data_IF_479383626465
#
_entry.id   IF_479383626465
#
_cell.length_a   1.000
_cell.length_b   1.000
_cell.length_c   1.000
_cell.angle_alpha   90.00
_cell.angle_beta   90.00
_cell.angle_gamma   90.00
#
_symmetry.space_group_name_H-M   'P 1'
#
loop_
_entity.id
_entity.type
_entity.pdbx_description
1 polymer ?
#
# COMPACT_ATOMS: atom_id res chain seq x y z
N UNK A 1 -15.05 -1.37 -27.00
CA UNK A 1 -13.96 -0.81 -25.84
C UNK A 1 -13.60 -0.16 -24.52
N UNK A 2 -14.10 -0.73 -23.81
CA UNK A 2 -15.10 -0.38 -22.58
C UNK A 2 -13.82 0.87 -21.83
N UNK A 3 -14.20 1.83 -21.55
CA UNK A 3 -14.09 2.68 -20.93
C UNK A 3 -14.40 2.58 -19.46
N UNK A 4 -13.39 1.67 -18.91
CA UNK A 4 -13.41 1.83 -16.82
C UNK A 4 -12.74 2.92 -16.83
N UNK A 5 -12.94 4.02 -16.53
CA UNK A 5 -12.50 4.94 -15.83
C UNK A 5 -12.83 4.59 -13.92
N UNK A 6 -12.11 3.46 -13.51
CA UNK A 6 -11.99 3.73 -12.22
C UNK A 6 -10.86 4.43 -11.32
N UNK A 7 -11.45 4.68 -10.10
CA UNK A 7 -10.79 5.81 -9.43
C UNK A 7 -9.49 5.27 -9.57
N UNK A 8 -8.12 6.53 -9.99
CA UNK A 8 -6.97 6.27 -10.27
C UNK A 8 -6.40 5.26 -9.25
N UNK A 9 -6.09 4.10 -9.35
CA UNK A 9 -5.29 3.15 -8.72
C UNK A 9 -4.08 2.80 -9.93
N UNK A 10 -3.07 3.25 -9.19
CA UNK A 10 -1.61 3.50 -9.43
C UNK A 10 -0.64 2.27 -8.80
N UNK A 11 0.37 1.77 -9.43
CA UNK A 11 1.78 1.69 -8.52
C UNK A 11 2.77 2.57 -8.94
N UNK A 12 3.12 2.39 -7.58
CA UNK A 12 4.49 3.16 -7.18
C UNK A 12 5.63 2.53 -6.72
N UNK A 13 6.70 2.57 -7.10
CA UNK A 13 7.53 1.53 -5.97
C UNK A 13 8.78 2.79 -5.28
N UNK A 14 8.24 2.55 -3.52
CA UNK A 14 9.49 3.66 -3.18
C UNK A 14 9.76 1.98 -2.03
N UNK A 15 11.41 2.50 -2.22
CA UNK A 15 12.55 2.21 -1.38
C UNK A 15 12.37 0.55 -1.51
N UNK A 16 12.47 0.59 -2.95
CA UNK A 16 12.33 -1.12 -3.49
C UNK A 16 10.81 -2.14 -3.11
N UNK A 17 9.71 -1.49 -2.39
CA UNK A 17 8.66 -1.58 -2.20
C UNK A 17 7.40 -1.42 -3.09
N UNK A 18 6.77 -2.38 -3.98
CA UNK A 18 5.85 -2.07 -4.60
C UNK A 18 4.66 -1.69 -3.89
N UNK A 19 4.16 -0.50 -3.88
CA UNK A 19 2.58 0.45 -3.47
C UNK A 19 1.69 0.29 -4.55
N UNK A 20 0.57 0.12 -3.94
CA UNK A 20 -0.82 0.51 -4.59
C UNK A 20 -1.47 1.40 -3.96
N UNK A 21 -1.42 2.39 -4.96
CA UNK A 21 -2.25 3.71 -4.08
C UNK A 21 -3.82 3.86 -5.01
N UNK A 22 -4.43 4.39 -3.78
CA UNK A 22 -6.09 4.60 -4.18
C UNK A 22 -6.32 5.47 -3.68
N UNK A 23 -6.48 6.94 -4.59
CA UNK A 23 -6.85 7.86 -4.45
C UNK A 23 -8.78 7.62 -4.07
N UNK A 24 -9.37 8.45 -2.35
CA UNK A 24 -10.35 8.68 -2.26
C UNK A 24 -10.71 9.60 -1.82
N UNK A 25 -12.04 10.00 -1.52
CA UNK A 25 -12.52 10.82 -0.79
C UNK A 25 -12.28 10.94 0.78
N UNK A 26 -11.00 10.83 1.61
CA UNK A 26 -10.76 10.56 2.77
C UNK A 26 -10.40 11.41 3.35
N UNK A 27 -10.15 11.47 4.64
CA UNK A 27 -9.32 12.72 5.72
C UNK A 27 -8.12 12.39 5.66
N UNK A 28 -7.62 11.58 6.43
CA UNK A 28 -6.58 10.64 6.33
C UNK A 28 -5.77 9.59 5.80
N UNK A 29 -4.53 9.80 5.08
CA UNK A 29 -3.56 8.82 4.68
C UNK A 29 -4.02 7.46 5.18
N UNK A 30 -4.32 6.14 4.60
CA UNK A 30 -4.26 4.96 5.18
C UNK A 30 -3.51 4.04 4.75
N UNK A 31 -2.42 3.05 5.56
CA UNK A 31 -1.22 2.11 4.76
C UNK A 31 -1.42 0.95 5.81
N UNK A 32 -2.13 -0.01 4.11
CA UNK A 32 -2.89 -1.57 4.97
C UNK A 32 -1.10 -2.26 4.10
N UNK A 33 -0.68 -3.61 5.08
CA UNK A 33 -0.18 -4.37 4.32
C UNK A 33 -1.07 -5.60 4.52
N UNK A 34 -0.91 -5.98 3.81
CA UNK A 34 -1.68 -7.21 3.24
C UNK A 34 -1.13 -8.33 2.70
N UNK A 35 -1.39 -10.06 3.23
CA UNK A 35 -0.81 -11.24 3.21
C UNK A 35 -0.92 -11.59 1.10
N UNK A 36 -0.86 -12.27 0.97
CA UNK A 36 0.67 -13.30 0.98
C UNK A 36 1.68 -12.93 1.08
N UNK A 37 2.04 -12.21 0.21
CA UNK A 37 3.26 -11.12 -0.27
C UNK A 37 3.84 -10.22 0.86
N UNK A 38 3.05 -9.75 1.71
CA UNK A 38 3.42 -8.29 2.17
C UNK A 38 2.98 -7.12 1.76
N UNK A 39 2.10 -7.09 0.39
CA UNK A 39 1.50 -5.86 -0.29
C UNK A 39 1.47 -4.71 0.39
N UNK A 40 1.63 -4.44 -0.15
CA UNK A 40 1.22 -2.34 0.53
C UNK A 40 0.39 -1.56 -0.11
N UNK A 41 -0.75 -1.23 0.56
CA UNK A 41 -1.81 -0.65 0.32
C UNK A 41 -2.06 0.88 0.83
N UNK A 42 -2.08 1.77 0.01
CA UNK A 42 -2.41 2.95 0.39
C UNK A 42 -3.19 3.74 0.11
N UNK A 43 -4.33 4.46 0.73
CA UNK A 43 -5.36 4.57 0.42
C UNK A 43 -5.16 6.01 0.92
N UNK A 44 -4.94 7.23 -0.22
CA UNK A 44 -4.85 8.86 -0.18
C UNK A 44 -5.57 9.41 -0.29
N UNK A 45 -5.96 10.80 0.02
CA UNK A 45 -6.79 11.39 -0.30
C UNK A 45 -6.43 12.10 -1.73
N UNK A 46 -7.73 12.99 -2.13
CA UNK A 46 -8.11 13.41 -3.55
C UNK A 46 -6.48 14.63 -3.46
N UNK A 47 -6.77 15.36 -1.94
CA UNK A 47 -5.45 16.48 -2.33
C UNK A 47 -4.12 16.58 -1.78
N UNK A 48 -3.66 14.81 -1.43
CA UNK A 48 -2.62 14.71 -1.38
C UNK A 48 -1.89 14.93 -2.55
N UNK A 49 0.07 14.70 -2.31
CA UNK A 49 0.67 14.85 -3.87
C UNK A 49 1.29 13.55 -3.46
N UNK A 50 1.62 12.56 -4.18
CA UNK A 50 2.88 11.62 -4.74
C UNK A 50 4.21 11.71 -3.60
N UNK A 51 4.45 13.04 -3.70
CA UNK A 51 5.48 13.07 -2.49
C UNK A 51 5.11 13.04 -1.39
N UNK A 52 4.00 13.70 -0.71
CA UNK A 52 3.20 13.55 0.48
C UNK A 52 2.98 11.85 0.56
N UNK A 53 2.85 10.76 -0.14
CA UNK A 53 2.30 9.90 -0.18
C UNK A 53 3.91 9.15 0.26
N UNK A 54 4.92 9.57 -0.59
CA UNK A 54 6.14 9.03 -0.31
C UNK A 54 6.72 9.32 0.61
N UNK A 55 6.34 10.68 1.28
CA UNK A 55 6.91 10.75 2.40
C UNK A 55 6.12 10.04 4.12
N UNK A 56 4.96 9.77 3.82
CA UNK A 56 4.19 8.80 4.87
C UNK A 56 4.57 7.24 4.17
N UNK A 57 5.33 6.95 3.51
CA UNK A 57 5.69 5.94 3.50
C UNK A 57 6.88 5.72 3.76
N UNK A 58 7.68 6.65 3.71
CA UNK A 58 9.35 6.46 4.51
C UNK A 58 9.32 6.53 5.48
N UNK A 59 8.39 7.70 6.33
CA UNK A 59 8.71 7.44 7.48
C UNK A 59 8.03 6.30 8.24
N UNK A 60 7.10 4.97 7.72
CA UNK A 60 6.42 3.84 8.35
C UNK A 60 7.77 2.60 7.26
N UNK A 61 8.48 3.16 6.76
CA UNK A 61 9.16 2.02 6.07
C UNK A 61 9.65 0.83 7.34
N UNK A 62 10.21 1.35 8.70
CA UNK A 62 10.40 -0.34 9.60
C UNK A 62 9.07 -0.34 10.23
N UNK A 63 7.65 0.16 9.82
CA UNK A 63 6.54 -0.52 10.60
C UNK A 63 6.10 -1.43 9.11
N UNK A 64 6.25 -1.38 8.16
CA UNK A 64 6.33 -1.92 6.80
C UNK A 64 6.63 -3.33 7.00
N UNK A 65 7.97 -3.02 7.19
CA UNK A 65 9.56 -4.12 6.77
C UNK A 65 8.55 -5.00 8.27
N UNK A 66 8.35 -4.82 9.94
CA UNK A 66 8.26 -5.29 10.54
C UNK A 66 6.78 -6.53 10.20
N UNK A 67 5.73 -5.78 8.88
CA UNK A 67 4.65 -6.70 9.19
C UNK A 67 4.92 -7.12 7.96
N UNK A 68 5.84 -7.02 6.98
CA UNK A 68 6.04 -8.41 6.18
C UNK A 68 6.90 -9.27 7.03
N UNK A 69 7.95 -8.70 7.46
CA UNK A 69 8.80 -10.03 8.18
C UNK A 69 7.51 -10.94 9.01
N UNK A 70 6.86 -10.61 9.72
CA UNK A 70 5.78 -11.10 10.69
C UNK A 70 4.66 -11.74 9.32
N UNK A 71 4.40 -11.55 8.53
CA UNK A 71 3.91 -12.27 7.23
C UNK A 71 4.97 -13.28 6.85
N UNK A 72 5.97 -13.15 6.67
CA UNK A 72 6.77 -14.26 5.89
C UNK A 72 7.50 -15.44 7.46
N UNK A 73 7.28 -14.71 8.50
CA UNK A 73 7.47 -15.83 9.66
C UNK A 73 6.58 -16.38 9.95
N UNK A 74 4.88 -16.10 9.60
CA UNK A 74 3.50 -16.70 9.51
C UNK A 74 3.72 -17.76 9.05
N UNK A 75 3.62 -19.47 9.75
CA UNK A 75 3.63 -20.51 8.79
C UNK A 75 2.96 -20.53 7.60
N UNK A 76 2.44 -20.66 6.96
CA UNK A 76 1.54 -20.66 5.92
C UNK A 76 0.65 -22.03 6.24
N UNK A 77 -0.39 -21.43 6.89
CA UNK A 77 -1.61 -22.69 7.36
C UNK A 77 -2.02 -22.89 5.54
N UNK A 78 -1.48 -23.70 5.00
CA UNK A 78 -2.06 -24.19 3.97
C UNK A 78 -3.93 -24.56 4.03
N UNK A 79 -4.50 -23.82 3.18
CA UNK A 79 -6.10 -24.56 3.01
C UNK A 79 -6.64 -25.62 3.48
N UNK A 80 -7.38 -26.03 4.84
CA UNK A 80 -8.30 -26.91 4.85
C UNK A 80 -9.03 -27.09 3.98
#
# INVERSE_FOLDING_TARGET
MTTSKSPTDYQITIAQIPVQVIRKSIKNLHIGVYPPEGRVRVAAPLHFTDDNIRLAIISRLSWIKKHQAKFAAQPRQSPR
#
